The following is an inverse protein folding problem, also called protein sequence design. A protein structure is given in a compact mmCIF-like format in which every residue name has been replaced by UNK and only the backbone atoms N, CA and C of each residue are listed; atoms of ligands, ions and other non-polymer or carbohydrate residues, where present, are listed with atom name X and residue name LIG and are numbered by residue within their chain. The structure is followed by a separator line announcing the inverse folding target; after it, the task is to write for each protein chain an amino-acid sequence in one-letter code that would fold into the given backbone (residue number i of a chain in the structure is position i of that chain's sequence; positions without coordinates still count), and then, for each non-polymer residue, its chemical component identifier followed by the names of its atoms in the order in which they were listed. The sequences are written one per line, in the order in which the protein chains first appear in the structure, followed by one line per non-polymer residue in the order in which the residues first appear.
data_IF_387835415907
#
_entry.id   IF_387835415907
#
_cell.length_a   1.000
_cell.length_b   1.000
_cell.length_c   1.000
_cell.angle_alpha   90.00
_cell.angle_beta   90.00
_cell.angle_gamma   90.00
#
_symmetry.space_group_name_H-M   'P 1'
#
loop_
_entity.id
_entity.type
_entity.pdbx_description
1 polymer ?
#
# COMPACT_ATOMS: atom_id res chain seq x y z
N UNK A 1 -59.68 -31.83 -57.87
CA UNK A 1 -58.59 -30.92 -57.85
C UNK A 1 -58.63 -29.51 -56.63
N UNK A 2 -60.12 -29.36 -56.25
CA UNK A 2 -60.59 -28.15 -55.15
C UNK A 2 -59.47 -28.19 -53.79
N UNK A 3 -59.27 -29.88 -53.39
CA UNK A 3 -58.64 -30.05 -51.93
C UNK A 3 -57.30 -29.78 -52.55
N UNK A 4 -56.50 -30.23 -52.91
CA UNK A 4 -55.09 -29.71 -52.97
C UNK A 4 -54.96 -28.14 -53.83
N UNK A 5 -55.65 -27.40 -53.99
CA UNK A 5 -55.95 -25.92 -54.39
C UNK A 5 -56.16 -25.29 -52.89
N UNK A 6 -57.17 -25.37 -52.13
CA UNK A 6 -57.29 -25.23 -50.62
C UNK A 6 -56.15 -25.13 -49.71
N UNK A 7 -55.82 -26.22 -49.90
CA UNK A 7 -54.48 -26.84 -49.02
C UNK A 7 -53.36 -25.82 -49.61
N UNK A 8 -53.04 -25.73 -50.59
CA UNK A 8 -51.81 -24.45 -51.12
C UNK A 8 -52.13 -23.82 -50.61
N UNK A 9 -53.36 -22.81 -50.83
CA UNK A 9 -53.75 -21.50 -50.39
C UNK A 9 -53.93 -21.66 -48.64
N UNK A 10 -54.02 -22.66 -48.03
CA UNK A 10 -53.61 -22.15 -46.69
C UNK A 10 -52.18 -21.92 -46.26
N UNK A 11 -51.34 -23.30 -47.12
CA UNK A 11 -50.19 -23.27 -46.86
C UNK A 11 -49.24 -21.65 -46.97
N UNK A 12 -49.63 -20.67 -48.19
CA UNK A 12 -49.02 -19.64 -48.39
C UNK A 12 -49.72 -18.61 -47.39
N UNK A 13 -50.77 -18.91 -47.27
CA UNK A 13 -51.19 -17.74 -45.73
C UNK A 13 -50.77 -18.20 -44.83
N UNK A 14 -50.07 -19.45 -44.53
CA UNK A 14 -49.35 -19.48 -43.12
C UNK A 14 -48.01 -19.29 -43.26
N UNK A 15 -47.02 -19.24 -44.27
CA UNK A 15 -45.90 -18.52 -45.01
C UNK A 15 -46.13 -17.11 -44.79
N UNK A 16 -47.13 -16.38 -45.43
CA UNK A 16 -47.01 -14.97 -45.11
C UNK A 16 -47.17 -14.52 -43.53
N UNK A 17 -48.48 -15.25 -42.75
CA UNK A 17 -48.38 -14.95 -41.03
C UNK A 17 -46.68 -15.22 -40.54
N UNK A 18 -46.21 -16.28 -40.73
CA UNK A 18 -45.16 -16.38 -40.40
C UNK A 18 -43.90 -15.43 -40.89
N UNK A 19 -43.98 -15.14 -41.78
CA UNK A 19 -43.39 -13.75 -42.31
C UNK A 19 -43.33 -12.37 -41.25
N UNK A 20 -44.87 -12.55 -41.59
CA UNK A 20 -45.01 -11.06 -40.55
C UNK A 20 -44.86 -11.40 -39.16
N UNK A 21 -44.56 -12.25 -38.47
CA UNK A 21 -44.24 -11.88 -37.61
C UNK A 21 -42.76 -12.30 -37.10
N UNK A 22 -41.90 -13.10 -38.06
CA UNK A 22 -40.61 -12.98 -38.24
C UNK A 22 -40.34 -11.55 -38.10
N UNK A 23 -41.15 -10.82 -39.14
CA UNK A 23 -40.60 -9.36 -39.07
C UNK A 23 -40.44 -8.28 -37.93
N UNK A 24 -41.84 -8.86 -37.21
CA UNK A 24 -42.32 -8.02 -36.13
C UNK A 24 -41.09 -8.67 -35.02
N UNK A 25 -40.54 -9.77 -34.82
CA UNK A 25 -39.49 -10.15 -34.10
C UNK A 25 -38.67 -9.45 -34.26
N UNK A 26 -37.78 -9.57 -35.56
CA UNK A 26 -36.84 -8.53 -35.78
C UNK A 26 -36.39 -6.90 -35.48
N UNK A 27 -37.48 -6.69 -35.55
CA UNK A 27 -37.72 -5.32 -35.22
C UNK A 27 -37.78 -4.94 -33.80
N UNK A 28 -38.66 -5.66 -32.97
CA UNK A 28 -38.47 -5.41 -31.51
C UNK A 28 -36.72 -6.04 -30.98
N UNK A 29 -36.47 -7.07 -31.36
CA UNK A 29 -34.98 -7.74 -31.35
C UNK A 29 -33.86 -6.51 -31.53
N UNK A 30 -33.98 -5.72 -32.83
CA UNK A 30 -33.27 -4.82 -32.99
C UNK A 30 -33.28 -3.63 -32.31
N UNK A 31 -34.77 -3.05 -31.28
CA UNK A 31 -35.10 -1.71 -30.36
C UNK A 31 -34.53 -2.62 -29.34
N UNK A 32 -34.55 -3.98 -28.75
CA UNK A 32 -34.08 -3.87 -27.72
C UNK A 32 -32.21 -4.10 -27.56
N UNK A 33 -32.01 -4.21 -28.80
CA UNK A 33 -30.40 -4.00 -28.70
C UNK A 33 -30.10 -2.64 -28.63
N UNK A 34 -31.07 -1.89 -29.22
CA UNK A 34 -30.24 -0.46 -29.44
C UNK A 34 -30.61 0.25 -27.73
N UNK A 35 -31.12 -0.18 -27.28
CA UNK A 35 -31.76 0.00 -25.81
C UNK A 35 -30.44 -0.35 -24.91
N UNK A 36 -30.03 -1.62 -24.92
CA UNK A 36 -28.87 -2.07 -24.10
C UNK A 36 -28.09 -1.64 -25.04
N UNK A 37 -27.48 -1.28 -25.97
CA UNK A 37 -26.33 -0.72 -26.13
C UNK A 37 -26.26 0.75 -25.39
N UNK A 38 -27.75 1.46 -25.76
CA UNK A 38 -27.59 2.64 -24.98
C UNK A 38 -26.91 2.54 -23.33
N UNK A 39 -27.71 1.55 -22.82
CA UNK A 39 -27.61 1.19 -21.58
C UNK A 39 -26.00 0.90 -20.88
N UNK A 40 -25.26 0.45 -21.67
CA UNK A 40 -23.92 0.05 -21.79
C UNK A 40 -23.17 1.52 -21.89
N UNK A 41 -23.26 2.11 -22.87
CA UNK A 41 -23.03 3.29 -22.90
C UNK A 41 -22.48 3.97 -21.64
N UNK A 42 -23.82 4.22 -21.39
CA UNK A 42 -24.38 5.20 -20.13
C UNK A 42 -23.61 5.11 -18.72
N UNK A 43 -23.97 3.15 -18.76
CA UNK A 43 -23.04 3.03 -17.53
C UNK A 43 -21.72 2.94 -17.81
N UNK A 44 -20.81 3.35 -19.04
CA UNK A 44 -19.16 3.34 -19.21
C UNK A 44 -18.95 4.47 -18.85
N UNK A 45 -19.92 5.19 -19.43
CA UNK A 45 -19.18 7.16 -18.82
C UNK A 45 -19.67 7.41 -17.19
N UNK A 46 -20.62 6.92 -16.27
CA UNK A 46 -21.07 6.52 -15.47
C UNK A 46 -19.61 6.16 -14.32
N UNK A 47 -19.72 4.90 -14.53
CA UNK A 47 -18.05 4.42 -14.15
C UNK A 47 -17.17 4.90 -14.53
N UNK A 48 -16.65 5.57 -15.21
CA UNK A 48 -15.26 6.06 -15.65
C UNK A 48 -14.97 7.64 -15.34
N UNK A 49 -16.75 8.49 -14.87
CA UNK A 49 -16.33 9.50 -13.57
C UNK A 49 -16.25 8.92 -12.38
N UNK A 50 -16.86 7.92 -11.98
CA UNK A 50 -16.80 7.92 -10.50
C UNK A 50 -15.56 7.37 -10.31
N UNK A 51 -14.79 6.69 -11.47
CA UNK A 51 -13.55 6.00 -10.78
C UNK A 51 -12.81 7.11 -10.88
N UNK A 52 -12.53 8.39 -12.13
CA UNK A 52 -12.40 9.24 -11.77
C UNK A 52 -12.09 10.12 -10.44
N UNK A 53 -13.60 10.23 -9.89
CA UNK A 53 -13.68 11.01 -8.56
C UNK A 53 -13.29 10.18 -7.66
N UNK A 54 -13.59 8.76 -7.25
CA UNK A 54 -12.51 7.89 -6.42
C UNK A 54 -10.85 7.93 -6.24
N UNK A 55 -10.24 8.36 -7.30
CA UNK A 55 -9.36 8.63 -7.72
C UNK A 55 -8.47 9.65 -6.82
N UNK A 56 -8.94 10.83 -7.78
CA UNK A 56 -9.34 12.41 -7.28
C UNK A 56 -9.50 12.66 -5.75
N UNK A 57 -10.26 11.74 -5.39
CA UNK A 57 -10.72 11.80 -3.67
C UNK A 57 -9.93 10.96 -2.93
N UNK A 58 -9.15 9.84 -3.21
CA UNK A 58 -8.96 8.98 -2.93
C UNK A 58 -9.61 8.15 -1.58
N UNK A 59 -10.77 7.80 -2.32
CA UNK A 59 -12.43 7.12 -1.53
C UNK A 59 -12.15 5.74 -2.22
N UNK A 60 -12.75 4.74 -1.79
CA UNK A 60 -13.10 3.79 -2.47
C UNK A 60 -14.42 4.11 -2.09
N UNK A 61 -15.62 3.39 -2.91
CA UNK A 61 -16.82 2.80 -2.63
C UNK A 61 -17.19 1.65 -2.69
N UNK A 62 -17.81 0.97 -1.70
CA UNK A 62 -18.18 0.07 -1.85
C UNK A 62 -19.49 -0.20 -3.02
N UNK A 63 -19.96 0.67 -3.30
CA UNK A 63 -21.28 0.61 -3.96
C UNK A 63 -20.55 1.04 -5.81
N UNK A 64 -19.29 1.10 -5.85
CA UNK A 64 -18.78 0.93 -7.41
C UNK A 64 -18.61 0.15 -7.97
N UNK A 65 -18.41 -1.21 -6.79
CA UNK A 65 -18.18 -2.16 -7.68
C UNK A 65 -19.60 -2.76 -7.89
N UNK A 66 -20.97 -2.81 -7.17
CA UNK A 66 -22.26 -2.71 -7.80
C UNK A 66 -22.32 -1.98 -9.54
N UNK A 67 -21.84 -1.12 -9.41
CA UNK A 67 -21.63 -0.32 -11.26
C UNK A 67 -21.30 -1.37 -11.76
N UNK A 68 -19.64 -1.39 -11.45
CA UNK A 68 -19.16 -2.90 -12.30
C UNK A 68 -19.79 -4.22 -12.35
N UNK A 69 -20.11 -4.62 -11.35
CA UNK A 69 -21.25 -5.62 -11.80
C UNK A 69 -22.45 -5.65 -12.70
N UNK A 70 -23.37 -4.11 -12.76
CA UNK A 70 -23.87 -4.08 -13.35
C UNK A 70 -23.91 -3.85 -15.21
N UNK A 71 -22.97 -3.06 -15.07
CA UNK A 71 -21.79 -2.86 -16.53
C UNK A 71 -21.65 -4.07 -17.25
N UNK A 72 -20.77 -5.42 -16.17
CA UNK A 72 -20.91 -6.50 -16.81
C UNK A 72 -22.19 -7.29 -17.23
N UNK A 73 -23.11 -6.91 -16.81
CA UNK A 73 -24.59 -8.06 -16.30
C UNK A 73 -24.96 -7.65 -17.88
N UNK A 74 -25.09 -6.00 -17.91
CA UNK A 74 -25.49 -5.88 -19.61
C UNK A 74 -24.78 -6.40 -20.70
N UNK A 75 -23.20 -6.26 -20.21
CA UNK A 75 -22.37 -6.99 -21.78
C UNK A 75 -22.94 -8.65 -21.66
N UNK A 76 -22.74 -9.18 -20.54
CA UNK A 76 -22.74 -10.59 -20.87
C UNK A 76 -24.66 -11.12 -21.42
N UNK A 77 -25.77 -9.89 -20.88
CA UNK A 77 -26.77 -9.73 -21.69
C UNK A 77 -26.72 -10.25 -22.89
N UNK A 78 -25.80 -9.15 -23.44
CA UNK A 78 -25.68 -8.78 -25.05
C UNK A 78 -25.14 -10.11 -25.69
N UNK A 79 -23.91 -10.58 -25.07
CA UNK A 79 -23.66 -11.80 -25.68
C UNK A 79 -24.00 -13.34 -25.31
N UNK A 80 -24.74 -13.33 -24.28
CA UNK A 80 -26.13 -14.65 -24.55
C UNK A 80 -27.09 -14.51 -25.38
N UNK A 81 -27.73 -13.26 -26.02
CA UNK A 81 -28.78 -13.00 -26.44
C UNK A 81 -28.16 -13.16 -27.68
N UNK A 82 -26.44 -12.58 -28.35
CA UNK A 82 -26.18 -13.21 -30.17
C UNK A 82 -26.16 -14.39 -29.94
N UNK A 83 -26.00 -15.24 -28.50
CA UNK A 83 -25.80 -16.69 -29.01
C UNK A 83 -27.15 -17.36 -28.99
N UNK A 84 -27.95 -16.77 -28.74
CA UNK A 84 -29.18 -17.10 -28.81
C UNK A 84 -30.03 -17.33 -29.77
N UNK A 85 -30.53 -16.04 -30.65
CA UNK A 85 -30.62 -15.56 -31.51
C UNK A 85 -29.89 -15.37 -33.15
N UNK A 86 -29.06 -15.96 -33.01
CA UNK A 86 -27.91 -15.98 -34.55
C UNK A 86 -28.68 -16.86 -35.42
N UNK A 87 -28.01 -16.82 -36.90
CA UNK A 87 -28.79 -17.76 -37.35
C UNK A 87 -28.75 -19.23 -37.25
N UNK A 88 -28.03 -20.07 -36.26
CA UNK A 88 -27.52 -21.27 -35.43
C UNK A 88 -27.09 -20.94 -34.25
N UNK A 89 -28.61 -21.10 -33.85
CA UNK A 89 -28.75 -20.71 -32.01
C UNK A 89 -27.70 -21.80 -31.35
N UNK A 90 -27.19 -21.26 -30.57
CA UNK A 90 -26.05 -21.85 -29.39
C UNK A 90 -26.65 -22.33 -28.22
N UNK A 91 -27.41 -22.85 -28.23
CA UNK A 91 -28.45 -22.85 -26.77
C UNK A 91 -27.68 -23.40 -25.58
N UNK A 92 -26.88 -24.64 -25.72
CA UNK A 92 -26.82 -25.20 -24.66
C UNK A 92 -25.38 -24.52 -24.01
N UNK A 93 -24.49 -23.62 -24.98
CA UNK A 93 -23.14 -22.96 -24.82
C UNK A 93 -23.35 -21.73 -24.41
N UNK A 94 -24.60 -20.88 -24.65
CA UNK A 94 -25.43 -19.42 -24.35
C UNK A 94 -25.86 -20.10 -22.57
N UNK A 95 -26.29 -21.43 -22.06
CA UNK A 95 -26.79 -21.55 -20.75
C UNK A 95 -25.52 -21.81 -19.93
N UNK A 96 -24.46 -22.52 -20.66
CA UNK A 96 -23.17 -22.41 -19.82
C UNK A 96 -22.29 -21.13 -19.46
N UNK A 97 -22.11 -20.43 -20.71
CA UNK A 97 -21.67 -19.10 -20.60
C UNK A 97 -22.47 -18.10 -19.56
N UNK A 98 -23.67 -18.15 -19.85
CA UNK A 98 -24.67 -17.09 -18.96
C UNK A 98 -23.99 -17.46 -17.35
N UNK A 99 -24.41 -18.70 -16.73
CA UNK A 99 -23.48 -19.05 -15.69
C UNK A 99 -22.69 -19.21 -15.18
N UNK A 100 -21.50 -19.51 -16.05
CA UNK A 100 -19.65 -19.05 -16.26
C UNK A 100 -19.42 -17.20 -15.66
N UNK A 101 -20.55 -16.19 -16.43
CA UNK A 101 -20.42 -15.10 -16.44
C UNK A 101 -21.40 -14.57 -15.39
N UNK A 102 -22.20 -14.90 -14.46
CA UNK A 102 -22.77 -14.58 -13.00
C UNK A 102 -21.87 -15.37 -12.20
N UNK A 103 -20.88 -16.09 -12.23
CA UNK A 103 -19.68 -16.72 -11.18
C UNK A 103 -18.57 -15.99 -11.30
N UNK A 104 -18.71 -15.40 -12.35
CA UNK A 104 -17.55 -14.23 -12.36
C UNK A 104 -17.42 -12.74 -12.03
N UNK A 105 -18.62 -12.83 -12.75
CA UNK A 105 -19.18 -11.34 -12.17
C UNK A 105 -19.35 -11.26 -10.44
N UNK A 106 -20.12 -12.17 -9.68
CA UNK A 106 -19.75 -12.23 -8.04
C UNK A 106 -18.22 -12.06 -7.79
N UNK A 107 -17.42 -12.78 -8.35
CA UNK A 107 -16.33 -13.13 -7.70
C UNK A 107 -15.66 -11.57 -7.87
N UNK A 108 -15.78 -10.82 -9.07
CA UNK A 108 -15.17 -9.68 -9.36
C UNK A 108 -15.93 -8.61 -8.52
N UNK A 109 -16.65 -8.41 -8.17
CA UNK A 109 -17.53 -7.93 -7.45
C UNK A 109 -17.30 -8.07 -5.91
N UNK A 110 -16.94 -9.36 -5.26
CA UNK A 110 -16.32 -9.72 -4.05
C UNK A 110 -15.03 -9.24 -3.86
N UNK A 111 -14.84 -9.54 -4.65
CA UNK A 111 -12.47 -9.11 -5.09
C UNK A 111 -12.77 -7.42 -4.79
N UNK A 112 -13.81 -6.30 -5.47
CA UNK A 112 -13.76 -4.76 -5.57
C UNK A 112 -14.21 -4.25 -4.10
N UNK A 113 -14.87 -5.22 -3.61
CA UNK A 113 -15.71 -4.93 -2.24
C UNK A 113 -14.74 -4.99 -0.92
N UNK A 114 -13.87 -6.47 -1.14
CA UNK A 114 -12.79 -6.54 0.04
C UNK A 114 -11.64 -5.59 -0.40
N UNK A 115 -10.97 -4.99 -1.61
CA UNK A 115 -10.17 -4.08 -2.32
C UNK A 115 -10.65 -2.44 -1.60
N UNK A 116 -11.90 -2.16 -1.59
CA UNK A 116 -12.48 -0.97 -0.86
C UNK A 116 -12.57 -1.15 0.47
N UNK A 117 -12.85 -2.34 0.55
CA UNK A 117 -13.08 -2.59 2.44
C UNK A 117 -11.67 -2.45 3.40
N UNK A 118 -10.50 -3.03 2.11
CA UNK A 118 -8.93 -2.96 2.87
C UNK A 118 -8.37 -1.26 2.86
N UNK A 119 -8.51 -0.71 1.53
CA UNK A 119 -8.29 0.54 1.38
C UNK A 119 -9.14 1.54 2.18
N UNK A 120 -10.02 1.48 2.58
CA UNK A 120 -11.33 2.10 3.86
C UNK A 120 -10.28 2.16 4.80
N UNK A 121 -9.93 0.59 5.68
CA UNK A 121 -9.56 0.45 6.65
C UNK A 121 -7.94 0.98 6.66
N UNK A 122 -7.34 0.67 6.23
CA UNK A 122 -5.96 0.96 5.87
C UNK A 122 -6.01 2.77 5.96
N UNK A 123 -7.22 3.40 6.08
CA UNK A 123 -6.54 4.73 5.74
C UNK A 123 -6.99 5.09 7.22
N UNK A 124 -8.61 4.49 7.25
CA UNK A 124 -8.61 4.57 9.28
C UNK A 124 -7.94 4.57 10.60
N UNK A 125 -6.69 3.25 9.99
CA UNK A 125 -6.53 2.15 10.62
C UNK A 125 -5.01 2.21 10.02
N UNK A 126 -4.14 2.84 9.52
CA UNK A 126 -2.66 2.80 9.04
C UNK A 126 -2.14 1.25 9.59
N UNK A 127 -2.33 1.43 10.79
CA UNK A 127 -1.14 0.32 11.43
C UNK A 127 -1.69 -1.50 10.86
N UNK A 128 -2.99 -1.75 10.37
CA UNK A 128 -3.33 -2.32 10.13
C UNK A 128 -2.57 -2.46 8.56
N UNK A 129 -2.06 -1.82 8.03
CA UNK A 129 -1.20 -2.49 6.86
C UNK A 129 0.19 -3.00 7.18
N UNK A 130 0.56 -2.79 8.70
CA UNK A 130 1.88 -3.54 9.40
C UNK A 130 1.50 -4.92 9.90
N UNK A 131 0.16 -5.31 10.18
CA UNK A 131 -0.40 -6.51 10.16
C UNK A 131 -0.30 -7.15 8.92
N UNK A 132 -1.10 -6.52 7.87
CA UNK A 132 -1.00 -7.37 6.42
C UNK A 132 0.45 -8.07 6.18
N UNK A 133 1.51 -6.56 6.41
CA UNK A 133 2.99 -6.97 5.67
C UNK A 133 3.76 -8.23 6.49
N UNK A 134 3.38 -8.55 7.90
CA UNK A 134 3.57 -9.25 9.11
C UNK A 134 3.28 -10.96 8.30
N UNK A 135 2.16 -10.97 7.69
CA UNK A 135 1.87 -12.12 7.01
C UNK A 135 2.15 -12.08 5.54
N UNK A 136 2.03 -10.84 4.56
CA UNK A 136 2.96 -11.01 3.18
C UNK A 136 4.40 -10.53 2.91
N UNK A 137 5.48 -10.78 4.20
CA UNK A 137 6.52 -10.57 3.99
C UNK A 137 7.66 -11.74 3.55
N UNK A 138 6.99 -12.81 3.39
CA UNK A 138 7.29 -13.86 2.98
C UNK A 138 6.64 -14.73 1.69
N UNK A 139 7.33 -14.56 0.28
CA UNK A 139 7.34 -15.68 -0.70
C UNK A 139 7.03 -17.09 -0.17
N UNK A 140 6.47 -17.90 -0.83
CA UNK A 140 6.59 -19.16 -0.74
C UNK A 140 8.42 -19.87 -0.96
N UNK A 141 8.74 -19.22 -1.40
CA UNK A 141 10.24 -19.66 -1.59
C UNK A 141 10.49 -18.90 -0.85
N UNK A 142 10.88 -18.17 0.14
CA UNK A 142 11.22 -17.01 1.46
C UNK A 142 10.78 -18.15 2.83
N UNK A 143 9.37 -18.71 2.66
CA UNK A 143 8.85 -19.74 3.75
C UNK A 143 9.45 -20.79 3.39
N UNK A 144 10.01 -20.94 2.79
CA UNK A 144 10.86 -22.40 2.16
C UNK A 144 12.32 -22.02 3.12
N UNK A 145 12.89 -21.34 2.54
CA UNK A 145 14.05 -20.85 2.90
C UNK A 145 13.67 -20.87 4.71
N UNK A 146 13.21 -20.27 5.28
CA UNK A 146 13.42 -20.18 6.33
C UNK A 146 13.11 -21.47 7.47
N UNK A 147 12.28 -22.29 6.87
CA UNK A 147 12.04 -23.46 7.34
C UNK A 147 13.67 -24.55 7.57
N UNK A 148 14.56 -24.14 6.94
CA UNK A 148 16.02 -24.69 6.90
C UNK A 148 16.41 -24.24 8.43
N UNK A 149 16.67 -23.14 8.95
CA UNK A 149 17.10 -22.86 10.06
C UNK A 149 16.40 -23.05 11.39
N UNK A 150 17.74 -22.90 12.41
CA UNK A 150 16.88 -23.35 13.84
C UNK A 150 16.08 -21.84 14.29
N UNK A 151 15.87 -22.25 15.47
CA UNK A 151 14.59 -20.81 16.44
C UNK A 151 15.57 -20.19 16.73
N UNK A 152 16.95 -20.51 16.64
CA UNK A 152 17.94 -19.65 17.60
C UNK A 152 18.27 -18.87 16.31
N UNK A 153 18.52 -19.39 15.01
CA UNK A 153 19.22 -18.61 14.03
C UNK A 153 18.06 -17.61 13.62
N UNK A 154 16.97 -18.12 13.52
CA UNK A 154 15.72 -17.39 13.04
C UNK A 154 15.79 -15.80 14.06
N UNK A 155 15.87 -15.77 14.94
CA UNK A 155 16.10 -14.90 15.71
C UNK A 155 16.97 -13.76 15.58
N UNK A 156 17.90 -14.11 14.38
CA UNK A 156 18.67 -13.13 13.35
C UNK A 156 18.32 -12.19 12.23
N UNK A 157 17.46 -11.15 11.71
CA UNK A 157 16.75 -11.17 11.02
C UNK A 157 17.79 -11.00 10.10
N UNK A 158 19.28 -11.28 9.55
CA UNK A 158 20.22 -11.49 8.06
C UNK A 158 19.48 -13.19 7.77
N UNK A 159 19.03 -13.79 8.52
CA UNK A 159 18.75 -15.20 8.24
C UNK A 159 17.56 -14.91 7.30
N UNK A 160 16.47 -13.96 6.70
CA UNK A 160 15.92 -13.73 6.14
C UNK A 160 16.69 -13.55 4.57
N UNK A 161 17.63 -13.37 4.72
CA UNK A 161 18.76 -12.34 3.07
C UNK A 161 19.12 -13.28 2.61
N UNK A 162 19.33 -13.89 3.63
CA UNK A 162 20.59 -15.03 3.66
C UNK A 162 20.18 -16.93 2.99
N UNK A 163 21.35 -17.76 2.41
CA UNK A 163 20.97 -19.17 2.63
C UNK A 163 21.65 -19.28 3.64
N UNK A 164 20.82 -20.57 4.01
CA UNK A 164 21.71 -21.08 5.48
C UNK A 164 23.66 -21.02 5.18
N UNK A 165 23.72 -21.72 3.94
CA UNK A 165 25.17 -22.01 3.70
C UNK A 165 25.88 -20.80 3.96
N UNK A 166 25.32 -19.26 3.18
CA UNK A 166 25.92 -18.24 3.50
C UNK A 166 26.17 -17.62 4.65
N UNK A 167 24.79 -18.01 5.43
CA UNK A 167 24.72 -17.22 7.34
C UNK A 167 26.08 -17.75 8.03
N UNK A 168 26.16 -19.37 7.70
CA UNK A 168 27.43 -19.96 8.69
C UNK A 168 28.50 -19.93 8.24
N UNK A 169 29.10 -19.75 7.14
CA UNK A 169 30.11 -20.15 6.40
C UNK A 169 30.60 -18.81 6.17
N UNK A 170 30.23 -17.63 6.13
CA UNK A 170 30.71 -16.53 5.83
C UNK A 170 31.43 -15.43 6.86
N UNK A 171 32.16 -15.01 6.93
CA UNK A 171 32.78 -14.00 7.65
C UNK A 171 31.57 -12.92 7.87
N UNK A 172 31.83 -12.40 9.23
CA UNK A 172 30.42 -11.71 9.69
C UNK A 172 30.70 -10.15 9.40
N UNK A 173 31.61 -9.48 8.72
CA UNK A 173 31.31 -8.01 7.70
C UNK A 173 30.67 -8.73 6.36
N UNK A 174 30.97 -9.71 5.71
CA UNK A 174 30.56 -10.66 4.62
C UNK A 174 29.39 -10.44 4.42
N UNK A 175 29.12 -11.51 5.55
CA UNK A 175 27.77 -12.00 6.38
C UNK A 175 26.62 -10.75 6.52
N UNK A 176 27.01 -10.17 7.22
CA UNK A 176 25.81 -8.94 7.11
C UNK A 176 26.16 -7.54 6.57
N UNK A 177 27.11 -7.24 5.37
CA UNK A 177 26.70 -7.09 4.37
C UNK A 177 25.97 -6.80 3.52
N UNK A 178 26.24 -8.32 2.74
CA UNK A 178 25.48 -9.13 1.99
C UNK A 178 23.66 -9.04 2.35
N UNK A 179 23.56 -9.42 3.42
CA UNK A 179 22.46 -9.14 4.07
C UNK A 179 21.83 -7.88 3.72
N UNK A 180 22.50 -6.75 4.34
CA UNK A 180 21.85 -5.17 3.77
C UNK A 180 21.79 -4.99 2.48
N UNK A 181 22.50 -5.41 1.67
CA UNK A 181 22.81 -5.49 0.19
C UNK A 181 21.02 -5.91 -0.25
N UNK A 182 21.20 -7.02 0.37
CA UNK A 182 20.11 -7.55 -0.48
C UNK A 182 18.65 -6.86 0.68
N UNK A 183 18.88 -6.46 1.73
CA UNK A 183 17.29 -5.92 1.87
C UNK A 183 17.08 -4.58 1.40
N UNK A 184 18.31 -3.81 0.66
CA UNK A 184 17.82 -2.84 -0.28
C UNK A 184 17.70 -3.15 -1.74
N UNK A 185 18.02 -3.85 -2.18
CA UNK A 185 17.72 -4.46 -3.68
C UNK A 185 16.37 -5.74 -3.55
N UNK A 186 15.97 -5.85 -2.55
CA UNK A 186 14.37 -6.78 -2.62
C UNK A 186 13.20 -5.78 -2.44
N UNK A 187 12.60 -5.84 -3.22
CA UNK A 187 10.90 -4.66 -3.53
C UNK A 187 10.25 -4.95 -1.99
N UNK A 188 10.10 -3.61 -1.37
CA UNK A 188 9.82 -3.44 -0.13
C UNK A 188 8.01 -3.14 -0.44
N UNK A 189 7.18 -3.39 0.59
CA UNK A 189 5.99 -2.40 0.92
C UNK A 189 5.74 -1.34 1.33
N UNK A 190 4.78 -0.73 0.62
CA UNK A 190 4.42 0.45 0.70
C UNK A 190 4.42 1.04 1.84
N UNK A 191 4.02 0.55 2.70
CA UNK A 191 4.51 0.98 4.33
C UNK A 191 6.16 1.13 5.11
N UNK A 192 6.74 0.14 4.18
CA UNK A 192 8.00 -0.31 4.66
C UNK A 192 8.93 1.33 3.98
N UNK A 193 8.29 1.32 3.09
CA UNK A 193 8.58 2.27 2.06
C UNK A 193 8.46 3.90 3.00
N UNK A 194 7.15 4.10 3.29
CA UNK A 194 6.88 5.40 4.80
C UNK A 194 7.85 4.86 5.68
N UNK A 195 7.93 4.54 6.57
CA UNK A 195 8.88 4.10 7.22
C UNK A 195 10.25 4.37 7.04
N UNK A 196 10.86 3.84 6.02
CA UNK A 196 12.50 4.56 5.50
C UNK A 196 12.33 5.75 5.43
N UNK A 197 11.78 6.19 4.90
CA UNK A 197 11.39 7.87 4.38
C UNK A 197 11.40 8.55 5.69
N UNK A 198 10.38 8.24 6.80
CA UNK A 198 10.03 8.85 8.04
C UNK A 198 12.02 8.79 8.62
N UNK A 199 12.59 7.60 8.74
CA UNK A 199 14.03 7.68 8.96
C UNK A 199 15.13 8.36 8.16
N UNK A 200 15.24 8.74 6.92
CA UNK A 200 15.71 9.08 6.45
C UNK A 200 15.42 10.60 7.06
N UNK A 201 14.20 11.17 6.27
CA UNK A 201 13.81 12.34 7.16
C UNK A 201 14.77 12.58 8.73
N UNK A 202 14.23 11.97 9.71
CA UNK A 202 14.81 11.79 10.73
C UNK A 202 16.53 12.17 10.73
N UNK A 203 17.02 11.06 10.26
CA UNK A 203 18.27 11.66 10.11
C UNK A 203 19.10 12.18 9.59
N UNK A 204 18.68 13.29 9.02
CA UNK A 204 18.73 14.67 8.39
C UNK A 204 18.76 15.50 9.42
N UNK A 205 18.22 15.44 10.35
CA UNK A 205 17.79 15.87 11.67
C UNK A 205 18.94 15.80 12.71
N UNK A 206 18.84 14.49 12.63
CA UNK A 206 19.69 14.16 14.04
C UNK A 206 21.39 14.44 13.28
N UNK A 207 21.89 14.33 12.15
CA UNK A 207 22.44 14.67 11.29
C UNK A 207 22.91 17.01 11.70
N UNK A 208 21.66 17.06 11.66
CA UNK A 208 22.21 19.03 12.55
C UNK A 208 22.07 19.23 13.77
N UNK A 209 21.80 17.67 14.54
CA UNK A 209 22.14 17.30 16.12
C UNK A 209 21.20 17.72 17.20
N UNK A 210 19.74 17.58 16.12
CA UNK A 210 18.37 17.55 16.91
C UNK A 210 18.76 16.15 17.64
N UNK A 211 17.81 16.06 18.87
CA UNK A 211 17.27 14.81 19.03
C UNK A 211 15.90 14.73 18.70
N UNK A 212 15.58 13.19 18.11
CA UNK A 212 14.58 12.85 17.12
C UNK A 212 13.58 11.79 17.88
N UNK A 213 12.55 11.65 18.34
CA UNK A 213 11.23 11.18 18.19
C UNK A 213 10.76 10.91 17.40
N UNK A 214 10.68 9.24 16.67
CA UNK A 214 10.36 8.57 15.83
C UNK A 214 8.57 8.01 16.68
N UNK A 215 7.69 9.70 16.28
CA UNK A 215 6.16 8.79 17.04
C UNK A 215 5.98 8.02 15.92
N UNK A 216 5.79 8.34 15.06
CA UNK A 216 4.44 7.40 14.22
C UNK A 216 5.20 5.78 14.18
N UNK A 217 6.31 5.10 15.08
CA UNK A 217 7.21 4.07 14.45
C UNK A 217 6.57 3.22 16.17
N UNK A 218 6.85 4.53 16.83
CA UNK A 218 6.30 3.84 18.87
C UNK A 218 4.85 4.28 18.89
N UNK A 219 4.13 4.69 18.53
CA UNK A 219 2.97 5.31 19.05
C UNK A 219 2.04 4.77 18.05
N UNK A 220 1.64 4.43 17.13
CA UNK A 220 0.68 3.77 16.05
C UNK A 220 0.08 4.86 15.62
N UNK A 221 -1.22 4.68 15.88
CA UNK A 221 -2.72 5.02 15.99
C UNK A 221 -2.64 6.42 16.73
N UNK A 222 -1.71 6.20 17.95
CA UNK A 222 -2.01 7.70 19.21
C UNK A 222 -0.97 8.88 18.60
N UNK A 223 -0.04 8.48 17.28
CA UNK A 223 0.57 9.63 17.20
C UNK A 223 -0.36 10.66 16.33
N UNK A 224 -1.32 10.02 16.22
CA UNK A 224 -2.33 11.43 15.68
C UNK A 224 -2.04 12.10 13.75
N UNK A 225 -1.11 11.29 13.46
CA UNK A 225 -0.81 11.98 11.92
C UNK A 225 0.93 12.56 12.57
N UNK A 226 1.53 12.78 13.49
CA UNK A 226 2.77 13.29 13.86
C UNK A 226 4.02 11.91 13.88
N UNK A 227 4.55 12.02 12.06
CA UNK A 227 5.58 11.38 12.22
C UNK A 227 6.96 11.32 13.10
N UNK A 228 7.08 12.19 13.29
CA UNK A 228 8.37 12.87 14.13
C UNK A 228 8.59 14.24 15.15
N UNK A 229 9.39 14.45 16.23
CA UNK A 229 9.35 15.67 16.84
C UNK A 229 10.92 15.68 17.03
N UNK A 230 10.94 16.73 16.45
CA UNK A 230 12.43 16.79 16.52
C UNK A 230 13.30 18.04 17.40
N UNK A 231 13.76 17.96 18.16
CA UNK A 231 14.04 18.84 19.66
C UNK A 231 15.46 19.55 19.57
N UNK A 232 15.48 20.63 19.67
CA UNK A 232 17.34 21.32 19.60
C UNK A 232 16.90 22.28 20.31
N UNK A 233 17.77 22.11 21.59
CA UNK A 233 17.27 23.75 22.67
C UNK A 233 15.81 23.97 22.68
N UNK A 234 15.41 25.06 23.01
CA UNK A 234 13.79 25.46 23.19
C UNK A 234 12.97 25.45 21.52
N UNK A 235 13.46 24.61 20.34
CA UNK A 235 13.23 24.75 19.25
C UNK A 235 12.48 23.52 19.09
N UNK A 236 11.15 23.54 18.57
CA UNK A 236 10.57 22.06 18.34
C UNK A 236 10.29 22.02 17.16
N UNK A 237 10.35 20.93 16.23
CA UNK A 237 9.69 20.77 15.00
C UNK A 237 9.00 19.10 14.84
N UNK A 238 7.61 19.75 15.13
CA UNK A 238 6.46 18.81 13.86
C UNK A 238 6.70 18.06 12.92
N UNK A 239 6.81 16.83 12.20
CA UNK A 239 6.82 16.64 10.98
C UNK A 239 6.03 15.56 10.81
N UNK A 240 5.46 16.05 9.75
CA UNK A 240 4.39 14.67 8.85
C UNK A 240 5.32 14.31 7.75
N UNK A 241 5.51 13.00 7.00
CA UNK A 241 6.01 12.38 6.11
C UNK A 241 4.70 11.70 5.40
N UNK A 242 5.23 12.16 3.92
CA UNK A 242 4.27 11.34 2.87
C UNK A 242 5.10 10.90 1.85
N UNK A 243 5.17 9.93 1.61
CA UNK A 243 6.30 9.21 0.45
C UNK A 243 5.04 8.43 -0.41
N UNK A 244 4.52 8.88 -1.35
CA UNK A 244 3.76 8.59 -2.01
C UNK A 244 4.14 8.36 -3.76
N UNK A 245 3.43 7.90 -4.34
CA UNK A 245 3.87 7.61 -6.07
C UNK A 245 3.69 8.79 -6.54
N UNK A 246 4.56 9.15 -7.31
CA UNK A 246 4.60 10.19 -7.92
C UNK A 246 3.05 10.86 -8.72
N UNK A 247 2.54 10.41 -9.33
CA UNK A 247 1.05 10.05 -9.88
C UNK A 247 0.22 10.57 -8.86
N UNK A 248 0.31 10.63 -7.67
CA UNK A 248 -0.60 10.89 -6.08
C UNK A 248 -0.25 12.65 -5.82
N UNK A 249 -1.22 13.08 -5.90
CA UNK A 249 -1.27 14.42 -5.77
C UNK A 249 -1.88 14.12 -3.85
N UNK A 250 -1.15 15.20 -2.88
CA UNK A 250 -1.68 15.27 -1.68
C UNK A 250 -2.79 16.78 -1.59
N UNK A 251 -3.99 16.56 -0.70
CA UNK A 251 -4.87 17.24 -1.20
C UNK A 251 -5.09 17.69 0.56
N UNK A 252 -6.20 19.10 0.75
CA UNK A 252 -5.99 19.55 1.61
C UNK A 252 -6.30 19.29 3.13
N UNK A 253 -7.03 17.72 2.55
CA UNK A 253 -7.60 17.03 4.16
C UNK A 253 -6.38 16.87 4.76
N UNK A 254 -4.86 16.56 4.19
CA UNK A 254 -3.86 15.94 4.66
C UNK A 254 -3.26 17.14 5.87
N UNK A 255 -3.40 18.39 5.24
CA UNK A 255 -2.93 19.26 5.77
C UNK A 255 -3.66 20.09 7.24
N UNK A 256 -5.05 19.60 6.59
CA UNK A 256 -6.19 20.17 8.42
C UNK A 256 -5.46 19.01 8.92
N UNK A 257 -5.49 17.43 8.72
CA UNK A 257 -5.51 16.36 10.07
C UNK A 257 -3.75 17.02 10.87
N UNK A 258 -2.72 17.39 9.72
CA UNK A 258 -1.60 17.51 10.10
C UNK A 258 -1.62 18.57 10.90
N UNK A 259 -3.11 19.88 10.68
CA UNK A 259 -2.46 21.12 11.34
C UNK A 259 -3.43 20.52 12.54
N UNK A 260 -4.18 19.98 12.66
CA UNK A 260 -5.21 19.69 14.27
C UNK A 260 -3.52 18.72 15.08
N UNK A 261 -3.06 18.19 14.47
CA UNK A 261 -2.11 17.45 15.50
C UNK A 261 -0.86 18.37 15.86
N UNK A 262 -0.59 19.29 14.92
CA UNK A 262 0.45 20.37 15.51
C UNK A 262 -0.59 21.33 16.40
N UNK A 263 -1.23 21.65 16.36
CA UNK A 263 -2.25 22.33 17.63
C UNK A 263 -2.45 21.81 18.92
N UNK A 264 -2.91 20.90 18.92
CA UNK A 264 -2.65 19.42 19.98
C UNK A 264 -1.66 19.50 20.79
N UNK A 265 -0.72 19.23 19.65
CA UNK A 265 0.72 19.47 20.37
C UNK A 265 1.27 20.88 20.92
N UNK A 266 0.54 21.96 20.63
CA UNK A 266 1.01 23.53 20.82
C UNK A 266 0.60 23.67 22.27
N UNK A 267 -1.12 23.15 22.20
CA UNK A 267 -1.83 23.15 23.19
C UNK A 267 -1.30 22.26 24.71
N UNK A 268 -0.62 21.48 24.40
CA UNK A 268 -0.26 20.68 25.58
C UNK A 268 1.31 20.96 25.51
N UNK A 269 1.61 21.75 25.46
CA UNK A 269 2.99 22.30 25.37
C UNK A 269 3.41 23.82 24.82
N UNK A 270 2.42 24.87 25.78
CA UNK A 270 2.48 26.41 25.57
C UNK A 270 3.55 27.17 25.62
N UNK A 271 4.81 26.39 26.24
CA UNK A 271 6.13 27.48 26.30
C UNK A 271 6.77 26.87 25.22
N UNK A 272 6.50 26.09 24.60
CA UNK A 272 7.39 25.30 23.72
C UNK A 272 7.43 26.41 22.32
N UNK A 273 8.28 26.23 21.58
CA UNK A 273 8.38 27.19 19.99
C UNK A 273 8.39 26.32 18.99
N UNK A 274 6.98 26.14 18.61
CA UNK A 274 6.76 24.75 17.57
C UNK A 274 6.55 25.47 16.38
N UNK A 275 7.32 24.44 15.51
CA UNK A 275 7.39 24.76 13.84
C UNK A 275 6.83 23.44 13.35
N UNK A 276 5.70 23.46 12.44
CA UNK A 276 4.98 22.69 11.40
C UNK A 276 5.56 22.36 10.02
N UNK A 277 6.57 21.02 9.66
CA UNK A 277 6.76 20.55 8.42
C UNK A 277 6.15 19.50 7.77
N UNK A 278 6.15 19.45 6.72
CA UNK A 278 5.10 18.97 5.91
C UNK A 278 6.29 18.20 4.73
N UNK A 279 6.70 16.86 4.87
CA UNK A 279 7.59 16.31 3.79
C UNK A 279 6.68 15.19 3.11
N UNK A 280 7.10 15.73 1.81
CA UNK A 280 6.37 14.56 0.66
C UNK A 280 7.40 14.67 -0.44
N UNK A 281 7.18 13.15 -0.65
CA UNK A 281 7.76 12.70 -2.19
C UNK A 281 6.69 13.01 -3.52
N UNK A 282 5.73 13.99 -3.38
CA UNK A 282 5.55 14.00 -4.76
C UNK A 282 4.80 15.67 -4.19
N UNK A 283 3.70 15.76 -5.21
CA UNK A 283 3.46 17.37 -5.10
C UNK A 283 1.74 17.67 -4.55
N UNK A 284 1.65 18.79 -4.08
CA UNK A 284 0.00 19.25 -3.49
C UNK A 284 -0.52 19.99 -4.53
N UNK A 285 -2.02 19.42 -4.17
CA UNK A 285 -2.86 20.38 -4.77
C UNK A 285 -2.78 21.83 -4.64
N UNK A 286 -3.14 23.18 -4.96
CA UNK A 286 -3.48 24.11 -5.31
C UNK A 286 -3.53 24.78 -3.86
N UNK A 287 -4.63 24.45 -3.48
CA UNK A 287 -5.44 24.36 -2.43
C UNK A 287 -4.87 24.36 -1.26
N UNK A 288 -4.38 22.85 -1.01
CA UNK A 288 -3.56 23.01 -0.44
C UNK A 288 -2.28 23.24 0.39
N UNK A 289 -1.43 23.60 -1.13
CA UNK A 289 -0.13 24.48 -0.63
C UNK A 289 -0.92 25.92 -0.05
N UNK A 290 -2.24 26.75 -0.27
CA UNK A 290 -2.95 27.95 -0.06
C UNK A 290 -3.19 27.74 2.18
N UNK A 291 -3.62 26.51 2.10
CA UNK A 291 -4.02 26.42 3.44
C UNK A 291 -2.51 26.07 4.17
N UNK A 292 -2.00 25.62 3.78
CA UNK A 292 -0.30 25.30 4.63
C UNK A 292 0.32 26.83 4.65
N UNK A 293 0.16 27.69 4.11
CA UNK A 293 0.53 28.58 3.80
C UNK A 293 -0.05 29.61 4.96
N UNK A 294 -1.60 29.66 5.09
CA UNK A 294 -2.11 30.31 5.91
C UNK A 294 -2.19 29.79 7.31
N UNK A 295 -2.36 28.82 7.48
CA UNK A 295 -1.86 27.76 8.72
C UNK A 295 -0.30 27.42 9.13
N UNK A 296 0.35 28.04 8.72
CA UNK A 296 1.91 28.29 8.93
C UNK A 296 2.50 27.18 9.06
N UNK A 297 2.41 26.16 8.05
CA UNK A 297 2.94 24.52 7.34
C UNK A 297 4.16 24.91 6.28
N UNK A 298 5.76 24.77 6.86
CA UNK A 298 6.29 24.56 5.92
C UNK A 298 6.28 23.17 5.55
N UNK A 299 6.46 23.31 3.41
CA UNK A 299 5.95 22.21 2.92
C UNK A 299 7.53 21.71 2.15
N UNK A 300 7.43 20.62 1.85
CA UNK A 300 8.95 20.19 1.41
C UNK A 300 8.79 19.23 0.44
N UNK A 301 7.87 19.35 -0.51
CA UNK A 301 7.30 19.16 -2.01
C UNK A 301 8.71 18.37 -2.66
N UNK A 302 8.06 17.41 -3.51
CA UNK A 302 9.47 16.26 -3.92
C UNK A 302 10.33 16.36 -3.40
N UNK A 303 10.46 15.90 -2.00
CA UNK A 303 11.79 15.74 -1.39
C UNK A 303 11.85 14.02 -2.06
N UNK A 304 12.70 13.95 -2.25
CA UNK A 304 12.40 12.16 -2.77
C UNK A 304 13.91 11.84 -1.34
N UNK A 305 13.43 10.33 -1.13
CA UNK A 305 14.03 9.48 -0.81
C UNK A 305 15.43 9.41 -1.15
N UNK A 306 16.14 9.50 -0.66
CA UNK A 306 17.97 8.81 -0.83
C UNK A 306 18.18 7.83 -0.41
N UNK A 307 18.37 6.53 -0.95
CA UNK A 307 18.26 5.48 -0.72
C UNK A 307 19.77 5.31 -0.04
N UNK A 308 20.69 5.92 -0.39
CA UNK A 308 22.85 5.91 -0.28
C UNK A 308 22.74 6.77 0.93
N UNK A 309 21.54 6.98 1.53
CA UNK A 309 21.70 7.62 3.16
C UNK A 309 22.37 6.25 4.19
N UNK A 310 23.42 6.92 5.24
CA UNK A 310 23.51 5.88 5.99
C UNK A 310 23.03 5.43 7.07
N UNK A 311 23.00 4.01 6.78
CA UNK A 311 21.66 3.87 7.66
C UNK A 311 21.98 2.72 8.38
N UNK A 312 23.21 2.34 9.00
CA UNK A 312 23.83 1.51 10.14
C UNK A 312 24.26 2.47 11.28
N UNK A 313 23.45 2.04 12.56
CA UNK A 313 23.08 2.86 13.56
C UNK A 313 24.77 1.90 14.53
N UNK A 314 25.36 2.63 14.75
CA UNK A 314 26.72 2.24 16.00
C UNK A 314 26.22 3.16 16.86
N UNK A 315 26.09 2.37 17.80
CA UNK A 315 25.65 2.80 18.91
C UNK A 315 26.81 2.23 20.49
N UNK A 316 26.90 2.78 21.80
CA UNK A 316 26.97 2.10 22.94
C UNK A 316 26.31 1.74 24.06
N UNK A 317 26.33 0.68 24.21
CA UNK A 317 25.47 0.05 25.60
C UNK A 317 25.52 0.39 26.37
N UNK A 318 24.42 1.67 27.27
CA UNK A 318 24.21 2.29 28.55
C UNK A 318 23.48 1.62 29.57
N UNK A 319 22.98 0.33 29.04
CA UNK A 319 22.78 -0.67 30.42
C UNK A 319 23.50 -1.66 30.58
N UNK A 320 23.61 -2.52 31.66
CA UNK A 320 24.26 -3.95 31.74
C UNK A 320 23.18 -4.26 31.53
N UNK A 321 23.41 -5.28 30.45
CA UNK A 321 22.91 -6.40 29.83
C UNK A 321 23.16 -7.38 29.92
N UNK A 322 23.49 -8.51 29.88
CA UNK A 322 24.05 -9.77 29.86
C UNK A 322 24.82 -10.32 28.70
N UNK A 323 24.20 -9.85 27.28
CA UNK A 323 24.06 -9.80 25.81
C UNK A 323 25.35 -8.61 25.36
N UNK A 324 25.13 -7.51 26.07
CA UNK A 324 25.83 -6.28 26.03
C UNK A 324 25.99 -5.65 27.08
N UNK A 325 27.13 -6.07 27.80
CA UNK A 325 27.44 -5.30 29.34
C UNK A 325 27.25 -3.46 28.76
N UNK A 326 27.32 -2.49 29.94
CA UNK A 326 27.60 -1.25 29.67
C UNK A 326 28.96 -0.81 28.72
N UNK A 327 29.00 -0.27 27.82
CA UNK A 327 30.48 0.36 26.97
C UNK A 327 30.36 -0.42 26.38
N UNK A 328 29.92 -1.86 25.62
CA UNK A 328 29.85 -2.81 24.74
C UNK A 328 29.08 -1.59 23.54
N UNK A 329 30.25 -1.47 22.42
CA UNK A 329 29.98 -0.85 20.79
C UNK A 329 29.11 -1.99 20.31
N UNK A 330 27.84 -1.69 19.74
CA UNK A 330 26.90 -2.38 19.26
C UNK A 330 26.47 -1.60 17.40
N UNK A 331 26.34 -2.09 16.59
CA UNK A 331 25.62 -1.16 15.30
C UNK A 331 24.52 -2.49 14.74
N UNK A 332 23.46 -1.64 14.60
CA UNK A 332 21.93 -2.44 14.17
C UNK A 332 22.02 -1.68 12.54
N UNK A 333 21.37 -3.04 11.95
CA UNK A 333 21.31 -2.20 10.47
C UNK A 333 19.78 -2.32 10.42
N UNK A 334 19.16 -1.87 9.56
CA UNK A 334 17.48 -1.41 9.36
C UNK A 334 16.50 -2.25 9.41
N UNK A 335 17.09 -4.09 9.32
CA UNK A 335 16.17 -4.79 9.88
C UNK A 335 16.30 -5.09 11.08
N UNK A 336 16.86 -4.64 12.12
CA UNK A 336 16.95 -5.14 13.18
C UNK A 336 16.10 -4.56 14.06
N UNK A 337 15.85 -5.32 15.46
CA UNK A 337 14.25 -5.48 16.10
C UNK A 337 14.71 -4.02 17.44
N UNK A 338 15.65 -3.89 17.47
CA UNK A 338 16.11 -3.04 18.33
C UNK A 338 16.70 -1.21 17.74
N UNK A 339 16.43 -1.64 16.20
CA UNK A 339 17.22 -0.70 15.08
C UNK A 339 16.45 1.04 15.50
N UNK A 340 14.61 0.97 15.37
CA UNK A 340 14.53 2.33 15.66
C UNK A 340 14.26 2.67 17.14
N UNK A 341 14.58 1.51 18.54
CA UNK A 341 14.67 2.10 19.60
C UNK A 341 16.18 2.82 20.04
N UNK A 342 17.05 2.16 19.26
CA UNK A 342 18.22 2.87 19.16
C UNK A 342 18.51 4.28 19.00
N UNK A 343 18.92 5.41 19.59
CA UNK A 343 19.32 6.79 19.55
C UNK A 343 20.54 6.78 20.03
N UNK A 344 21.04 7.69 18.78
CA UNK A 344 22.64 7.64 18.57
C UNK A 344 22.97 9.16 19.60
N UNK A 345 23.80 9.30 20.01
CA UNK A 345 24.35 10.15 21.20
C UNK A 345 25.82 10.85 20.56
N UNK A 346 26.14 11.68 19.93
CA UNK A 346 27.56 11.83 19.87
C UNK A 346 28.49 12.16 20.55
N UNK A 347 28.28 12.47 21.80
CA UNK A 347 28.80 12.58 22.89
C UNK A 347 29.97 11.57 23.12
N UNK A 348 29.18 10.45 23.11
CA UNK A 348 29.72 8.50 23.26
C UNK A 348 30.69 7.98 22.08
N UNK A 349 30.85 8.97 20.86
CA UNK A 349 31.30 8.53 19.59
C UNK A 349 30.00 7.96 19.02
N UNK A 350 28.65 7.77 19.03
CA UNK A 350 27.94 6.93 18.36
C UNK A 350 27.72 7.60 16.50
N UNK A 351 27.48 7.10 15.90
CA UNK A 351 27.46 7.83 14.18
C UNK A 351 26.59 6.23 13.48
N UNK A 352 26.23 7.33 12.25
CA UNK A 352 26.01 6.62 11.16
C UNK A 352 26.73 6.29 10.27
N UNK A 353 26.95 5.04 9.62
CA UNK A 353 27.66 4.50 8.79
C UNK A 353 27.29 3.62 7.51
N UNK A 354 27.44 3.58 6.59
CA UNK A 354 26.95 3.04 5.44
C UNK A 354 27.62 1.55 5.05
N UNK A 355 28.32 0.89 5.37
CA UNK A 355 28.79 -0.17 5.01
C UNK A 355 28.98 -0.67 6.54
N UNK A 356 29.36 -2.14 6.67
CA UNK A 356 29.35 -2.97 8.11
C UNK A 356 30.83 -3.18 7.98
N UNK A 357 31.70 -2.75 6.81
CA UNK A 357 33.08 -2.57 7.44
C UNK A 357 33.56 -1.59 8.05
N UNK A 358 33.11 -0.38 7.94
CA UNK A 358 32.98 0.81 8.53
C UNK A 358 32.84 0.62 9.85
N UNK A 359 31.67 -0.05 10.80
CA UNK A 359 31.11 -0.02 11.42
C UNK A 359 32.02 -0.89 12.34
N UNK A 360 32.38 -2.51 11.74
CA UNK A 360 33.73 -2.94 12.23
C UNK A 360 35.26 -2.54 12.39
N UNK A 361 35.17 -1.81 12.25
CA UNK A 361 36.35 -0.82 11.56
C UNK A 361 37.03 -0.54 13.08
N UNK A 362 35.59 0.21 13.20
CA UNK A 362 35.25 1.23 14.46
C UNK A 362 35.50 0.73 15.81
N UNK A 363 35.24 -0.94 15.14
CA UNK A 363 35.19 -2.03 16.90
C UNK A 363 33.79 -1.66 17.30
N UNK A 364 32.72 -1.66 16.19
CA UNK A 364 31.71 -2.16 16.77
C UNK A 364 30.99 -3.68 16.53
N UNK A 365 30.16 -4.46 16.57
CA UNK A 365 30.04 -5.43 16.71
C UNK A 365 28.57 -5.64 16.10
N UNK A 366 28.31 -7.03 15.56
CA UNK A 366 26.27 -7.02 15.25
C UNK A 366 25.90 -7.53 16.48
N UNK A 367 24.70 -6.14 16.55
CA UNK A 367 23.61 -6.65 17.78
C UNK A 367 22.52 -7.83 17.05
N UNK A 368 22.74 -8.79 17.44
CA UNK A 368 22.17 -10.14 17.67
C UNK A 368 22.26 -10.74 18.94
N UNK A 369 20.66 -11.26 19.17
CA UNK A 369 20.52 -12.12 20.43
C UNK A 369 19.91 -11.50 21.45
N UNK A 370 19.71 -10.17 21.53
CA UNK A 370 18.72 -9.39 22.30
C UNK A 370 17.17 -10.53 22.72
N UNK A 371 17.65 -11.08 24.05
CA UNK A 371 16.58 -11.75 24.25
C UNK A 371 15.91 -10.53 25.34
N UNK A 372 14.65 -10.77 25.57
CA UNK A 372 13.75 -10.05 26.95
C UNK A 372 14.14 -10.72 27.54
N UNK A 373 14.53 -9.80 28.88
CA UNK A 373 14.81 -10.33 30.07
C UNK A 373 13.64 -10.74 30.79
N UNK A 374 12.42 -10.06 30.52
CA UNK A 374 10.91 -10.33 31.39
C UNK A 374 10.59 -11.55 30.68
N UNK A 375 10.70 -12.52 30.30
CA UNK A 375 10.67 -13.56 29.56
C UNK A 375 11.48 -14.95 30.04
N UNK A 376 11.52 -14.82 31.91
CA UNK A 376 11.39 -16.08 32.70
C UNK A 376 10.84 -15.64 33.88
#
# INVERSE_FOLDING_TARGET
MGYFEEKKKELEDLIKLVQQEKSRFEVIASRERQELDGKIEWNKKLKEGVEQMAKERQIGFPWLAKAYEELLSLQDKKLVGYLRNKKHPAIKSSKIISEQARLRRKAIKDKKIAEYLVAYYENIAPFLVDLKEEVDIATEEERALLKEYSEEELQDYATHYLTKEEYRELPSVKKNQMALDRFWKRPKSKWLIGRLYERFVGYLYEKQGYDVEYVGIFKGFEDLGRDLICQKNNKFIVIQCKNWAKFRTIYEKHIFQFFGTVFQYKDENPKKKVKAIFYTSTELSDLARRFSKELGIELKENFKFDKDYPSIKCHTSKADNPYAPRGTKIYHLPFDQQYDKTKLEKKYGEFYCKTVKEAEDAGFRRAFRYRDAKKK
#
